data_IF_873574342152
#
_entry.id   IF_873574342152
#
_cell.length_a   1.000
_cell.length_b   1.000
_cell.length_c   1.000
_cell.angle_alpha   90.00
_cell.angle_beta   90.00
_cell.angle_gamma   90.00
#
_symmetry.space_group_name_H-M   'P 1'
#
loop_
_entity.id
_entity.type
_entity.pdbx_description
1 polymer ?
#
# COMPACT_ATOMS: atom_id res chain seq x y z
N UNK A 1 12.55 -4.39 4.83
CA UNK A 1 12.45 -3.06 3.78
C UNK A 1 11.22 -2.42 3.21
N UNK A 2 9.89 -3.17 3.16
CA UNK A 2 8.61 -2.60 3.88
C UNK A 2 8.48 -1.72 4.67
N UNK A 3 8.70 -2.38 5.92
CA UNK A 3 8.47 -1.05 7.03
C UNK A 3 9.50 -0.07 7.04
N UNK A 4 10.22 -0.13 6.68
CA UNK A 4 11.31 1.64 6.20
C UNK A 4 10.84 1.92 5.22
N UNK A 5 10.38 1.79 3.84
CA UNK A 5 9.13 2.61 3.29
C UNK A 5 8.14 2.72 3.95
N UNK A 6 7.30 2.18 4.66
CA UNK A 6 6.13 2.93 5.03
C UNK A 6 6.62 3.77 6.52
N UNK A 7 7.51 3.55 7.05
CA UNK A 7 8.06 4.72 7.98
C UNK A 7 8.00 6.37 7.35
N UNK A 8 9.01 5.78 6.59
CA UNK A 8 9.34 7.05 5.42
C UNK A 8 8.17 7.47 4.78
N UNK A 9 7.35 7.13 4.22
CA UNK A 9 5.82 7.67 3.56
C UNK A 9 5.25 8.37 5.05
N UNK A 10 5.17 7.91 5.73
CA UNK A 10 4.46 8.30 7.09
C UNK A 10 5.09 9.31 7.24
N UNK A 11 6.35 9.79 7.62
CA UNK A 11 7.10 10.79 8.11
C UNK A 11 7.07 12.60 6.80
N UNK A 12 6.75 11.86 5.42
CA UNK A 12 6.41 12.64 4.25
C UNK A 12 4.89 13.27 4.59
N UNK A 13 4.39 12.51 4.75
CA UNK A 13 2.68 12.97 4.69
C UNK A 13 2.61 14.02 5.62
N UNK A 14 1.74 15.12 5.67
CA UNK A 14 1.14 15.81 6.59
C UNK A 14 0.24 15.07 7.72
N UNK A 15 -0.21 15.65 8.84
CA UNK A 15 -1.10 14.66 9.81
C UNK A 15 -2.44 14.61 8.73
N UNK A 16 -3.05 13.60 9.07
CA UNK A 16 -4.21 13.51 8.20
C UNK A 16 -4.18 12.96 6.75
N UNK A 17 -2.84 13.14 5.97
CA UNK A 17 -2.71 13.02 4.53
C UNK A 17 -2.94 12.15 4.12
N UNK A 18 -3.14 11.65 2.94
CA UNK A 18 -3.87 10.44 2.47
C UNK A 18 -2.38 9.82 1.54
N UNK A 19 -2.59 8.79 1.64
CA UNK A 19 -1.64 7.50 0.91
C UNK A 19 -2.11 6.88 -0.27
N UNK A 20 -2.08 7.16 -1.57
CA UNK A 20 -2.48 6.48 -2.62
C UNK A 20 -1.42 5.18 -3.26
N UNK A 21 -1.52 4.21 -3.34
CA UNK A 21 -0.67 2.95 -3.71
C UNK A 21 -1.53 2.14 -4.59
N UNK A 22 -0.49 2.36 -5.44
CA UNK A 22 -1.27 0.99 -6.88
C UNK A 22 0.02 -0.14 -6.67
N UNK A 23 -0.63 -0.74 -5.93
CA UNK A 23 -0.10 -2.47 -5.55
C UNK A 23 0.03 -3.50 -6.64
N UNK A 24 1.28 -3.54 -6.63
CA UNK A 24 1.66 -4.39 -7.73
C UNK A 24 2.84 -5.18 -7.05
N UNK A 25 3.25 -6.64 -7.21
CA UNK A 25 2.52 -7.88 -7.92
C UNK A 25 1.84 -8.53 -7.21
N UNK A 26 0.42 -9.05 -7.72
CA UNK A 26 -0.08 -10.12 -6.95
C UNK A 26 0.14 -11.11 -7.25
N UNK A 27 1.10 -12.03 -7.89
CA UNK A 27 1.27 -12.75 -8.17
C UNK A 27 2.08 -14.05 -7.44
N UNK A 28 2.08 -15.05 -7.18
CA UNK A 28 2.94 -15.97 -6.43
C UNK A 28 4.37 -16.50 -7.22
N UNK A 29 5.16 -15.53 -7.38
CA UNK A 29 6.32 -15.59 -8.41
C UNK A 29 7.83 -15.85 -6.98
N UNK A 30 8.28 -16.63 -7.49
CA UNK A 30 9.78 -16.90 -6.48
C UNK A 30 11.13 -15.91 -6.04
N UNK A 31 10.62 -14.90 -7.25
CA UNK A 31 11.82 -13.93 -6.93
C UNK A 31 11.35 -12.61 -7.18
N UNK A 32 12.14 -11.81 -7.72
CA UNK A 32 12.11 -9.94 -8.05
C UNK A 32 13.63 -9.35 -8.41
N UNK A 33 13.47 -8.22 -8.68
CA UNK A 33 12.04 -7.21 -8.76
C UNK A 33 11.86 -7.14 -9.73
N UNK A 34 10.21 -7.15 -10.01
CA UNK A 34 9.52 -6.72 -9.03
C UNK A 34 9.17 -7.63 -8.09
N UNK A 35 8.72 -8.03 -7.22
CA UNK A 35 8.34 -8.94 -5.95
C UNK A 35 7.39 -9.14 -5.72
N UNK A 36 6.28 -10.22 -5.43
CA UNK A 36 5.04 -10.48 -5.50
C UNK A 36 4.86 -9.86 -4.01
N UNK A 37 3.27 -9.42 -3.69
CA UNK A 37 3.08 -8.71 -2.53
C UNK A 37 1.47 -8.88 -2.73
N UNK A 38 0.63 -8.79 -1.83
CA UNK A 38 -0.67 -9.15 -0.64
C UNK A 38 -1.13 -7.58 -0.89
N UNK A 39 -2.56 -7.23 -0.11
CA UNK A 39 -3.22 -6.15 0.65
C UNK A 39 -2.35 -6.54 1.50
N UNK A 40 -2.34 -7.92 2.49
CA UNK A 40 -2.16 -7.99 3.68
C UNK A 40 -0.38 -7.31 3.68
N UNK A 41 0.56 -7.94 3.19
CA UNK A 41 1.31 -6.80 3.11
C UNK A 41 2.09 -5.24 3.37
N UNK A 42 0.97 -4.54 2.90
CA UNK A 42 0.49 -3.22 2.72
C UNK A 42 0.34 -2.95 3.81
N UNK A 43 -0.95 -3.71 4.35
CA UNK A 43 -1.97 -3.52 5.76
C UNK A 43 -0.43 -3.74 6.88
N UNK A 44 0.15 -4.93 7.20
CA UNK A 44 1.00 -5.42 8.54
C UNK A 44 1.83 -4.02 8.37
N UNK A 45 2.61 -3.59 7.10
CA UNK A 45 3.94 -2.35 7.46
C UNK A 45 3.04 -1.07 7.52
N UNK A 46 1.68 -0.41 6.88
CA UNK A 46 0.99 0.46 7.25
C UNK A 46 0.46 0.67 8.10
N UNK A 47 -0.10 -0.37 8.92
CA UNK A 47 -1.02 0.13 10.25
C UNK A 47 -0.29 0.39 11.40
N UNK A 48 0.96 -0.21 11.37
CA UNK A 48 2.20 -0.27 11.94
C UNK A 48 2.55 0.68 12.47
N UNK A 49 2.56 1.96 11.11
CA UNK A 49 3.09 3.38 10.93
C UNK A 49 2.16 4.52 11.10
N UNK A 50 0.74 3.90 11.38
CA UNK A 50 -0.62 4.89 11.90
C UNK A 50 -1.15 5.21 10.53
N UNK A 51 -1.44 4.14 9.59
CA UNK A 51 -2.58 4.19 8.86
C UNK A 51 -3.15 3.18 8.62
N UNK A 52 -4.88 3.46 8.10
CA UNK A 52 -6.02 2.93 7.72
C UNK A 52 -6.02 3.08 6.47
N UNK A 53 -6.17 1.78 5.90
CA UNK A 53 -7.23 1.81 4.70
C UNK A 53 -8.66 2.31 4.32
N UNK A 54 -8.87 3.22 3.63
CA UNK A 54 -10.05 3.34 3.24
C UNK A 54 -10.97 3.07 1.84
N UNK A 55 -9.56 2.60 1.11
CA UNK A 55 -10.41 2.15 -0.02
C UNK A 55 -9.54 1.18 -0.08
N UNK A 56 -9.59 -0.39 -0.87
CA UNK A 56 -9.16 -1.42 -1.54
C UNK A 56 -10.00 -1.89 -2.80
N UNK A 57 -9.52 -2.00 -4.24
CA UNK A 57 -10.22 -2.07 -5.48
C UNK A 57 -9.47 -2.51 -6.49
N UNK A 58 -10.40 -3.64 -7.11
CA UNK A 58 -9.91 -3.90 -8.52
C UNK A 58 -9.82 -2.52 -9.17
N UNK A 59 -8.20 -2.79 -10.31
CA UNK A 59 -8.03 -1.72 -10.72
C UNK A 59 -8.24 -2.16 -12.56
N UNK A 60 -9.46 -1.91 -13.10
CA UNK A 60 -10.75 -2.14 -14.42
C UNK A 60 -9.65 -1.57 -15.18
N UNK A 61 -8.85 -0.26 -15.27
CA UNK A 61 -8.47 0.08 -16.52
C UNK A 61 -6.73 -0.14 -16.14
N UNK A 62 -6.37 -1.38 -15.49
CA UNK A 62 -5.03 -2.31 -16.00
C UNK A 62 -4.92 -2.48 -17.36
N UNK A 63 -3.23 -1.77 -17.94
CA UNK A 63 -2.95 -2.16 -19.13
C UNK A 63 -2.91 -4.02 -19.01
N UNK A 64 -3.29 -4.31 -20.48
CA UNK A 64 -3.50 -6.13 -20.55
C UNK A 64 -2.41 -7.03 -20.18
N UNK A 65 -0.90 -6.83 -19.68
CA UNK A 65 0.31 -7.37 -18.81
C UNK A 65 0.03 -7.25 -17.29
N UNK A 66 -0.89 -5.98 -17.19
CA UNK A 66 -0.80 -6.26 -15.13
C UNK A 66 -2.16 -6.59 -15.01
N UNK A 67 -3.55 -6.51 -15.89
CA UNK A 67 -4.89 -7.09 -15.47
C UNK A 67 -5.00 -8.32 -14.20
N UNK A 68 -5.35 -7.93 -13.47
CA UNK A 68 -5.64 -9.04 -12.55
C UNK A 68 -4.57 -8.85 -10.95
N UNK A 69 -3.40 -8.15 -11.43
CA UNK A 69 -2.16 -8.33 -10.84
C UNK A 69 -1.42 -6.78 -10.45
N UNK A 70 -2.41 -5.98 -10.05
CA UNK A 70 -2.47 -4.80 -9.70
C UNK A 70 -3.94 -4.31 -8.47
N UNK A 71 -4.18 -3.73 -7.32
CA UNK A 71 -4.93 -3.42 -7.09
C UNK A 71 -4.53 -1.85 -6.38
N UNK A 72 -5.58 -0.76 -6.68
CA UNK A 72 -5.78 0.49 -6.09
C UNK A 72 -6.38 0.70 -4.63
N UNK A 73 -5.19 1.23 -3.25
CA UNK A 73 -5.46 1.02 -2.04
C UNK A 73 -5.45 2.39 -1.72
N UNK A 74 -6.29 3.16 -0.94
CA UNK A 74 -6.10 4.78 -0.35
C UNK A 74 -5.87 4.66 0.93
N UNK A 75 -4.99 4.84 1.64
CA UNK A 75 -4.79 4.98 3.56
C UNK A 75 -4.75 6.34 4.12
N UNK A 76 -5.11 6.73 4.95
CA UNK A 76 -5.64 7.73 5.97
C UNK A 76 -4.45 7.67 6.77
N UNK A 77 -3.62 8.75 6.77
CA UNK A 77 -2.87 8.53 8.10
C UNK A 77 -3.63 9.19 8.89
N UNK A 78 -3.46 8.51 10.17
CA UNK A 78 -4.37 8.62 11.74
C UNK A 78 -3.94 9.81 11.85
N UNK A 79 -4.52 10.72 12.91
CA UNK A 79 -3.65 11.77 13.66
C UNK A 79 -3.71 11.12 15.44
N UNK A 80 -2.28 10.72 15.15
CA UNK A 80 -1.89 9.90 16.85
C UNK A 80 -1.69 10.55 18.02
N UNK A 81 -2.09 12.31 17.85
CA UNK A 81 -2.37 13.36 18.84
C UNK A 81 -3.68 13.26 19.60
N UNK A 82 -4.52 12.28 19.11
CA UNK A 82 -5.68 12.07 19.82
C UNK A 82 -6.18 10.71 19.89
N UNK A 83 -4.60 9.98 20.39
CA UNK A 83 -4.53 8.29 21.04
C UNK A 83 -4.07 8.47 21.89
#
# INVERSE_FOLDING_TARGET
MRLAWAKKVSELLKPTGELITLMYLFVDQKGGPPYSTSVADYEEVLTSVGFRATLIMENELAVKPRKGAEKLGRWKKLDLSLV
#
